data_IF_384150390925
#
_entry.id   IF_384150390925
#
_cell.length_a   1.000
_cell.length_b   1.000
_cell.length_c   1.000
_cell.angle_alpha   90.00
_cell.angle_beta   90.00
_cell.angle_gamma   90.00
#
_symmetry.space_group_name_H-M   'P 1'
#
loop_
_entity.id
_entity.type
_entity.pdbx_description
1 polymer ?
#
# COMPACT_ATOMS: atom_id res chain seq x y z
N UNK A 1 5.95 -12.68 17.15
CA UNK A 1 6.37 -12.41 15.94
C UNK A 1 5.32 -10.96 15.70
N UNK A 2 5.76 -10.16 15.38
CA UNK A 2 4.71 -8.65 15.36
C UNK A 2 3.58 -9.14 13.57
N UNK A 3 2.71 -9.53 13.40
CA UNK A 3 2.31 -9.36 12.04
C UNK A 3 2.39 -8.39 11.34
N UNK A 4 3.23 -8.75 10.03
CA UNK A 4 3.74 -7.80 9.34
C UNK A 4 2.14 -7.79 8.32
N UNK A 5 1.73 -7.04 8.28
CA UNK A 5 -0.27 -6.91 8.00
C UNK A 5 0.22 -5.49 6.51
N UNK A 6 -0.28 -5.89 5.80
CA UNK A 6 -0.98 -4.56 4.76
C UNK A 6 -2.40 -4.40 5.07
N UNK A 7 -3.17 -3.82 4.84
CA UNK A 7 -4.47 -3.42 4.72
C UNK A 7 -4.87 -2.29 4.34
N UNK A 8 -6.12 -2.70 3.47
CA UNK A 8 -6.60 -2.03 2.16
C UNK A 8 -8.49 -1.61 2.84
N UNK A 9 -8.43 -0.17 2.62
CA UNK A 9 -9.75 -0.23 3.43
C UNK A 9 -10.68 0.61 1.51
N UNK A 10 -11.96 -0.34 1.57
CA UNK A 10 -12.90 -0.25 0.06
C UNK A 10 -14.14 0.37 0.17
N UNK A 11 -14.60 1.40 0.37
CA UNK A 11 -15.79 1.87 1.06
C UNK A 11 -16.88 1.79 -0.29
N UNK A 12 -18.06 1.72 0.02
CA UNK A 12 -19.18 1.21 -0.94
C UNK A 12 -20.26 2.10 -0.52
N UNK A 13 -21.74 2.09 -1.18
CA UNK A 13 -22.83 2.43 -0.46
C UNK A 13 -23.98 1.09 -0.39
N UNK A 14 -23.62 0.17 -0.18
CA UNK A 14 -24.50 -1.08 -0.14
C UNK A 14 -25.55 -0.66 1.32
N UNK A 15 -26.58 -1.07 0.80
CA UNK A 15 -27.87 -0.28 1.96
C UNK A 15 -27.66 -0.91 3.78
N UNK A 16 -27.50 -2.30 3.25
CA UNK A 16 -27.22 -3.05 4.91
C UNK A 16 -26.39 -3.87 4.92
N UNK A 17 -25.93 -4.52 5.51
CA UNK A 17 -24.64 -5.85 5.71
C UNK A 17 -25.40 -6.81 4.68
N UNK A 18 -26.51 -7.59 4.68
CA UNK A 18 -27.50 -8.53 3.93
C UNK A 18 -26.66 -8.39 2.40
N UNK A 19 -27.28 -6.88 2.23
CA UNK A 19 -27.17 -6.17 0.64
C UNK A 19 -25.49 -6.72 0.37
N UNK A 20 -24.72 -6.10 1.37
CA UNK A 20 -23.40 -6.01 1.21
C UNK A 20 -22.69 -7.62 0.86
N UNK A 21 -23.05 -8.63 1.87
CA UNK A 21 -23.09 -10.16 1.87
C UNK A 21 -23.05 -10.72 0.48
N UNK A 22 -24.65 -10.15 -0.08
CA UNK A 22 -25.10 -10.87 -1.12
C UNK A 22 -24.61 -10.67 -1.99
N UNK A 23 -23.90 -9.44 -2.10
CA UNK A 23 -23.82 -8.52 -3.49
C UNK A 23 -22.09 -8.82 -3.39
N UNK A 24 -21.23 -9.40 -2.64
CA UNK A 24 -20.16 -10.07 -2.32
C UNK A 24 -20.29 -11.32 -3.03
N UNK A 25 -21.22 -12.33 -2.21
CA UNK A 25 -21.08 -13.85 -2.91
C UNK A 25 -21.48 -13.88 -4.51
N UNK A 26 -22.45 -12.76 -4.89
CA UNK A 26 -23.02 -12.97 -5.96
C UNK A 26 -22.14 -12.45 -7.41
N UNK A 27 -21.02 -11.34 -7.09
CA UNK A 27 -20.52 -10.52 -7.92
C UNK A 27 -19.13 -10.53 -7.28
N UNK A 28 -18.36 -11.13 -6.75
CA UNK A 28 -17.32 -10.93 -6.38
C UNK A 28 -16.01 -12.18 -6.88
N UNK A 29 -16.39 -13.08 -7.88
CA UNK A 29 -15.74 -13.66 -8.56
C UNK A 29 -15.43 -15.46 -7.59
N UNK A 30 -16.35 -15.78 -6.99
CA UNK A 30 -16.14 -16.77 -6.12
C UNK A 30 -15.22 -16.47 -4.37
N UNK A 31 -15.23 -15.25 -3.99
CA UNK A 31 -15.13 -14.76 -2.81
C UNK A 31 -16.70 -14.83 -1.97
N UNK A 32 -16.40 -14.98 -0.94
CA UNK A 32 -17.25 -15.11 -0.17
C UNK A 32 -16.94 -14.08 1.14
N UNK A 33 -17.96 -13.67 1.94
CA UNK A 33 -17.83 -13.17 3.14
C UNK A 33 -18.29 -13.57 4.22
N UNK A 34 -17.94 -14.06 5.72
CA UNK A 34 -18.58 -14.36 6.16
C UNK A 34 -17.98 -14.83 8.01
N UNK A 35 -18.45 -13.70 8.60
CA UNK A 35 -18.04 -13.28 9.96
C UNK A 35 -16.70 -12.50 9.46
N UNK A 36 -15.85 -12.57 9.95
CA UNK A 36 -14.16 -11.80 9.82
C UNK A 36 -13.92 -12.45 8.42
N UNK A 37 -13.91 -13.20 8.01
CA UNK A 37 -13.15 -13.81 6.37
C UNK A 37 -13.71 -13.83 5.74
N UNK A 38 -12.56 -13.29 4.88
CA UNK A 38 -13.03 -13.28 3.04
C UNK A 38 -12.39 -14.24 2.45
N UNK A 39 -12.73 -14.97 2.27
CA UNK A 39 -11.88 -15.90 1.24
C UNK A 39 -12.96 -17.00 0.14
N UNK A 40 -11.41 -17.43 -1.08
CA UNK A 40 -12.19 -17.39 -2.68
C UNK A 40 -11.51 -19.32 -2.55
N UNK A 41 -12.60 -20.46 -2.18
CA UNK A 41 -12.40 -21.82 -2.14
C UNK A 41 -11.23 -22.05 -3.62
N UNK A 42 -11.56 -21.60 -4.71
CA UNK A 42 -11.20 -22.28 -5.90
C UNK A 42 -9.88 -21.77 -5.76
N UNK A 43 -9.25 -20.41 -5.49
CA UNK A 43 -8.06 -20.11 -5.50
C UNK A 43 -7.39 -20.81 -4.11
N UNK A 44 -8.00 -21.08 -3.11
CA UNK A 44 -7.25 -21.19 -1.86
C UNK A 44 -6.99 -19.61 -1.39
N UNK A 45 -7.31 -19.17 -1.26
CA UNK A 45 -6.77 -17.50 -0.47
C UNK A 45 -7.84 -17.57 0.74
N UNK A 46 -6.95 -16.80 1.52
CA UNK A 46 -7.99 -16.46 2.30
C UNK A 46 -7.11 -15.52 3.55
N UNK A 47 -8.20 -14.15 3.57
CA UNK A 47 -7.77 -12.94 4.65
C UNK A 47 -8.31 -12.56 5.67
N UNK A 48 -8.26 -11.97 6.68
CA UNK A 48 -9.41 -11.50 7.85
C UNK A 48 -10.01 -10.07 6.78
N UNK A 49 -11.02 -9.88 7.14
CA UNK A 49 -11.71 -9.03 7.00
C UNK A 49 -12.77 -8.56 7.76
N UNK A 50 -12.87 -7.12 8.18
CA UNK A 50 -13.77 -6.01 8.84
C UNK A 50 -14.92 -4.98 7.70
N UNK A 51 -15.69 -5.17 8.16
CA UNK A 51 -16.72 -4.07 7.94
C UNK A 51 -17.17 -3.32 9.20
N UNK A 52 -16.66 -1.87 8.66
CA UNK A 52 -16.90 -1.13 9.29
C UNK A 52 -18.30 -0.31 8.49
N UNK A 53 -18.95 0.88 9.57
CA UNK A 53 -20.15 1.40 9.08
C UNK A 53 -19.51 3.06 8.75
N UNK A 54 -20.46 4.00 7.97
CA UNK A 54 -20.25 5.30 7.78
C UNK A 54 -18.99 6.09 8.91
N UNK A 55 -18.08 6.28 8.41
CA UNK A 55 -16.88 7.22 8.92
C UNK A 55 -16.81 8.96 8.41
N UNK A 56 -17.77 9.47 9.04
CA UNK A 56 -17.14 10.82 8.48
C UNK A 56 -16.07 11.57 8.43
N UNK A 57 -14.87 10.93 8.38
CA UNK A 57 -13.48 11.94 8.05
C UNK A 57 -13.07 10.72 6.88
N UNK A 58 -13.84 10.07 6.70
CA UNK A 58 -13.32 9.05 5.07
C UNK A 58 -13.09 9.88 4.05
N UNK A 59 -13.89 10.82 3.45
CA UNK A 59 -13.24 11.79 2.27
C UNK A 59 -12.07 12.67 2.85
N UNK A 60 -11.34 13.09 3.56
CA UNK A 60 -10.61 13.89 3.71
C UNK A 60 -9.37 12.80 4.20
N UNK A 61 -9.58 11.52 4.50
CA UNK A 61 -8.73 10.51 4.29
C UNK A 61 -8.14 9.90 3.20
N UNK A 62 -9.39 10.19 2.29
CA UNK A 62 -8.84 9.73 0.48
C UNK A 62 -8.47 11.23 -0.40
N UNK A 63 -8.72 11.93 0.22
CA UNK A 63 -8.15 12.97 -0.65
C UNK A 63 -6.61 13.39 -0.32
N UNK A 64 -6.30 13.00 1.18
CA UNK A 64 -4.70 13.38 1.61
C UNK A 64 -4.39 11.86 0.22
N UNK A 65 -4.89 10.69 0.96
CA UNK A 65 -4.28 9.71 0.12
C UNK A 65 -3.75 9.64 -1.26
N UNK A 66 -4.68 10.07 -2.08
CA UNK A 66 -4.77 10.13 -3.69
C UNK A 66 -3.86 11.17 -4.23
N UNK A 67 -3.27 12.31 -3.17
CA UNK A 67 -2.17 13.07 -4.14
C UNK A 67 -3.21 13.94 -5.34
N UNK A 68 -4.34 14.25 -4.92
CA UNK A 68 -4.95 15.07 -5.78
C UNK A 68 -5.51 14.07 -7.52
N UNK A 69 -5.41 12.77 -7.05
CA UNK A 69 -5.90 11.97 -8.17
C UNK A 69 -7.42 12.01 -8.32
N UNK A 70 -7.44 12.20 -7.37
CA UNK A 70 -9.59 11.85 -7.15
C UNK A 70 -9.72 13.22 -7.58
N UNK A 71 -11.06 13.20 -8.24
CA UNK A 71 -11.76 14.41 -8.73
C UNK A 71 -12.65 14.63 -7.61
N UNK A 72 -13.25 15.76 -7.25
CA UNK A 72 -14.00 16.40 -6.13
C UNK A 72 -15.49 15.70 -5.89
N UNK A 73 -16.25 15.24 -7.58
CA UNK A 73 -17.02 13.95 -7.35
C UNK A 73 -17.18 13.15 -6.76
N UNK A 74 -15.71 11.75 -6.89
CA UNK A 74 -15.37 10.82 -6.70
C UNK A 74 -15.29 11.10 -5.35
N UNK A 75 -14.57 11.77 -4.50
CA UNK A 75 -14.49 12.10 -3.03
C UNK A 75 -15.71 12.36 -2.33
N UNK A 76 -16.40 13.44 -3.27
CA UNK A 76 -18.46 13.30 -2.45
C UNK A 76 -18.90 11.99 -2.84
N UNK A 77 -18.63 11.26 -3.80
CA UNK A 77 -19.27 9.51 -3.64
C UNK A 77 -18.72 9.11 -2.29
N UNK A 78 -17.17 8.77 -2.20
CA UNK A 78 -16.74 8.42 -0.94
C UNK A 78 -17.73 8.46 0.48
N UNK A 79 -17.96 10.25 0.29
CA UNK A 79 -18.38 10.84 1.74
C UNK A 79 -19.84 10.31 1.71
N UNK A 80 -20.67 10.01 0.51
CA UNK A 80 -21.66 9.19 0.87
C UNK A 80 -21.80 7.68 0.99
N UNK A 81 -20.57 7.01 1.66
CA UNK A 81 -20.34 5.55 1.78
C UNK A 81 -21.13 5.53 2.37
N UNK A 82 -21.84 3.61 2.75
CA UNK A 82 -22.61 3.42 4.10
C UNK A 82 -21.93 2.39 4.68
N UNK A 83 -20.36 1.44 3.90
CA UNK A 83 -19.93 1.03 4.89
C UNK A 83 -18.47 0.56 4.17
N UNK A 84 -17.37 0.10 5.14
CA UNK A 84 -16.20 0.62 4.49
C UNK A 84 -15.48 -1.27 4.58
N UNK A 85 -15.00 -2.06 3.60
CA UNK A 85 -14.73 -3.14 4.00
C UNK A 85 -13.16 -3.13 4.02
N UNK A 86 -12.84 -3.51 5.05
CA UNK A 86 -10.61 -3.41 5.59
C UNK A 86 -10.24 -5.69 5.39
N UNK A 87 -10.33 -5.47 4.14
CA UNK A 87 -8.95 -6.70 4.24
C UNK A 87 -7.63 -6.73 4.67
N UNK A 88 -7.73 -7.33 5.42
CA UNK A 88 -6.39 -7.34 6.78
C UNK A 88 -5.09 -8.51 6.29
N UNK A 89 -4.06 -8.73 5.01
CA UNK A 89 -3.16 -9.66 4.66
C UNK A 89 -2.27 -9.56 5.66
N UNK A 90 -1.80 -10.89 6.06
CA UNK A 90 -0.29 -11.32 6.99
C UNK A 90 0.75 -11.43 5.51
N UNK A 91 1.35 -11.05 5.67
CA UNK A 91 2.54 -10.66 4.51
C UNK A 91 3.53 -11.66 5.21
N UNK A 92 3.84 -12.97 4.40
CA UNK A 92 4.77 -13.83 4.77
C UNK A 92 6.18 -14.04 3.55
N UNK A 93 5.42 -13.35 2.32
CA UNK A 93 5.66 -12.94 0.54
C UNK A 93 5.48 -12.11 0.20
N UNK A 94 5.89 -12.03 -0.88
CA UNK A 94 5.49 -11.32 -2.25
C UNK A 94 3.85 -11.58 -3.31
N UNK A 95 3.57 -13.28 -2.94
CA UNK A 95 2.62 -13.41 -3.53
C UNK A 95 1.05 -13.03 -2.67
N UNK A 96 1.03 -12.75 -1.84
CA UNK A 96 0.33 -11.96 -0.81
C UNK A 96 0.19 -10.74 -1.28
N UNK A 97 0.75 -10.14 -2.34
CA UNK A 97 0.31 -9.16 -2.99
C UNK A 97 -0.74 -9.06 -3.64
N UNK A 98 -0.46 -9.89 -4.67
CA UNK A 98 -1.12 -10.38 -5.87
C UNK A 98 -2.23 -10.57 -5.44
N UNK A 99 -2.50 -11.54 -4.39
CA UNK A 99 -3.53 -12.24 -4.13
C UNK A 99 -4.40 -10.69 -3.25
N UNK A 100 -4.03 -10.34 -2.46
CA UNK A 100 -4.79 -8.86 -1.85
C UNK A 100 -5.51 -7.52 -3.01
N UNK A 101 -4.55 -7.26 -4.62
CA UNK A 101 -5.21 -6.81 -5.66
C UNK A 101 -6.11 -8.00 -6.12
N UNK A 102 -6.24 -8.99 -6.54
CA UNK A 102 -7.46 -9.77 -6.97
C UNK A 102 -8.82 -9.69 -5.90
N UNK A 103 -8.19 -9.76 -4.28
CA UNK A 103 -9.43 -9.23 -3.21
C UNK A 103 -9.76 -7.80 -3.15
N UNK A 104 -8.79 -6.72 -3.39
CA UNK A 104 -9.72 -5.94 -3.52
C UNK A 104 -10.78 -5.62 -5.05
N UNK A 105 -9.64 -5.70 -6.29
CA UNK A 105 -10.71 -5.81 -6.89
C UNK A 105 -12.43 -6.57 -7.18
N UNK A 106 -12.03 -7.99 -6.57
CA UNK A 106 -13.23 -8.36 -6.14
C UNK A 106 -14.54 -7.63 -5.27
N UNK A 107 -14.27 -6.98 -3.92
CA UNK A 107 -14.79 -6.26 -3.50
C UNK A 107 -14.90 -5.06 -4.32
N UNK A 108 -14.66 -4.11 -5.44
CA UNK A 108 -14.46 -3.23 -5.84
C UNK A 108 -16.16 -3.40 -7.05
N UNK A 109 -16.03 -5.21 -7.87
CA UNK A 109 -16.84 -5.59 -8.31
C UNK A 109 -17.92 -5.49 -7.32
N UNK A 110 -18.33 -5.99 -6.46
CA UNK A 110 -19.39 -6.11 -5.49
C UNK A 110 -19.94 -4.96 -5.15
N UNK A 111 -19.55 -3.77 -6.01
CA UNK A 111 -19.84 -2.14 -5.27
C UNK A 111 -19.19 -1.29 -4.29
N UNK A 112 -17.67 -1.70 -4.15
CA UNK A 112 -16.43 -0.93 -3.67
C UNK A 112 -16.70 -0.01 -4.94
N UNK A 113 -15.79 1.56 -4.39
CA UNK A 113 -15.82 2.74 -5.18
C UNK A 113 -14.25 2.99 -5.28
N UNK A 114 -13.56 2.78 -4.46
CA UNK A 114 -11.96 2.93 -4.13
C UNK A 114 -11.26 1.56 -3.57
N UNK A 115 -9.84 2.11 -3.35
CA UNK A 115 -8.78 1.73 -2.60
C UNK A 115 -8.34 2.14 -2.03
N UNK A 116 -7.82 2.44 -0.86
CA UNK A 116 -6.81 3.13 0.43
C UNK A 116 -6.02 1.54 1.19
N UNK A 117 -4.77 1.97 0.58
CA UNK A 117 -4.13 1.16 1.41
C UNK A 117 -3.50 2.01 2.74
N UNK A 118 -4.16 1.37 3.35
CA UNK A 118 -4.13 2.09 4.87
C UNK A 118 -2.51 2.24 5.64
N UNK A 119 -1.92 1.15 5.55
CA UNK A 119 -0.56 0.76 5.70
C UNK A 119 0.64 1.59 5.29
N UNK A 120 -0.08 2.20 4.30
CA UNK A 120 0.99 3.43 2.97
C UNK A 120 0.43 4.40 2.88
N UNK A 121 -0.96 4.79 3.36
CA UNK A 121 -1.58 6.16 3.13
C UNK A 121 -1.45 6.56 1.60
N UNK A 122 -1.96 5.32 0.99
CA UNK A 122 -2.28 5.52 -0.48
C UNK A 122 -3.57 5.20 -1.07
N UNK A 123 -4.29 5.90 -1.80
CA UNK A 123 -5.62 6.07 -2.22
C UNK A 123 -5.51 5.43 -3.75
N UNK A 124 -6.29 4.62 -4.43
CA UNK A 124 -6.57 4.23 -5.66
C UNK A 124 -7.97 3.88 -6.36
N UNK A 125 -8.19 5.36 -7.49
CA UNK A 125 -9.60 4.98 -7.93
C UNK A 125 -9.74 3.43 -8.30
N UNK A 126 -11.12 2.79 -8.64
CA UNK A 126 -11.86 1.54 -9.03
C UNK A 126 -11.14 1.34 -10.59
N UNK A 127 -11.16 2.17 -10.94
CA UNK A 127 -10.17 1.91 -12.61
C UNK A 127 -8.89 1.60 -12.85
N UNK A 128 -8.27 2.37 -11.98
CA UNK A 128 -6.40 2.05 -11.72
C UNK A 128 -6.43 0.78 -10.77
N UNK A 129 -7.23 0.77 -9.85
CA UNK A 129 -6.50 -0.90 -9.38
C UNK A 129 -7.32 -1.78 -10.36
N UNK A 130 -8.24 -1.90 -11.10
CA UNK A 130 -8.66 -2.64 -12.27
C UNK A 130 -7.52 -2.32 -12.81
N UNK A 131 -6.92 -1.76 -13.21
CA UNK A 131 -5.98 -1.85 -14.36
C UNK A 131 -4.72 -2.91 -13.97
N UNK A 132 -4.32 -2.09 -12.70
CA UNK A 132 -3.30 -3.19 -11.97
C UNK A 132 -3.91 -4.96 -12.11
N UNK A 133 -4.95 -4.61 -11.25
CA UNK A 133 -5.07 -6.24 -11.76
C UNK A 133 -5.47 -7.05 -13.03
N UNK A 134 -5.53 -6.64 -13.48
CA UNK A 134 -5.78 -6.96 -15.23
C UNK A 134 -4.25 -7.40 -15.85
N UNK A 135 -3.23 -6.43 -15.09
CA UNK A 135 -1.79 -6.49 -15.85
C UNK A 135 -0.89 -6.58 -14.56
N UNK A 136 -1.01 -7.19 -13.36
CA UNK A 136 0.08 -7.01 -12.98
C UNK A 136 1.59 -7.25 -12.48
N UNK A 137 2.27 -6.27 -13.24
CA UNK A 137 3.63 -6.12 -13.07
C UNK A 137 4.52 -5.77 -12.32
N UNK A 138 5.88 -6.18 -11.69
CA UNK A 138 6.62 -5.72 -10.78
C UNK A 138 6.28 -4.41 -10.29
N UNK A 139 6.79 -3.68 -11.32
CA UNK A 139 7.09 -1.68 -11.73
C UNK A 139 5.51 -1.59 -10.88
N UNK A 140 4.40 -1.80 -11.75
CA UNK A 140 2.71 -1.55 -11.62
C UNK A 140 2.47 -1.83 -9.83
N UNK A 141 2.91 -2.93 -9.98
CA UNK A 141 2.40 -3.26 -7.93
C UNK A 141 3.16 -2.19 -7.19
N UNK A 142 4.51 -2.32 -7.01
CA UNK A 142 5.62 -1.39 -6.32
C UNK A 142 5.08 -0.01 -6.39
N UNK A 143 4.62 0.34 -7.82
CA UNK A 143 3.68 2.10 -7.76
C UNK A 143 2.65 2.25 -7.15
N UNK A 144 1.56 1.20 -6.68
CA UNK A 144 0.51 1.22 -6.35
C UNK A 144 0.59 0.83 -4.52
N UNK A 145 1.72 0.08 -4.10
CA UNK A 145 2.32 -0.18 -2.65
C UNK A 145 2.84 1.01 -2.04
N UNK A 146 4.04 1.59 -2.78
CA UNK A 146 4.87 2.15 -2.11
C UNK A 146 4.70 4.08 -2.63
N UNK A 147 4.77 4.73 -1.99
CA UNK A 147 5.10 6.24 -1.81
C UNK A 147 5.86 7.12 -1.72
N UNK A 148 6.46 7.75 -2.09
CA UNK A 148 7.48 9.10 -1.49
C UNK A 148 6.72 9.85 -1.01
N UNK A 149 6.90 10.70 -0.06
CA UNK A 149 6.95 11.71 1.07
C UNK A 149 7.98 12.53 1.43
N UNK A 150 7.64 14.17 1.05
CA UNK A 150 8.69 14.69 1.59
C UNK A 150 8.53 15.74 2.90
N UNK A 151 9.26 15.49 3.80
CA UNK A 151 9.05 16.19 5.27
C UNK A 151 10.19 17.46 5.53
N UNK A 152 9.86 18.10 6.20
CA UNK A 152 11.35 19.23 6.14
C UNK A 152 12.73 18.69 6.09
N UNK A 153 13.02 17.66 6.51
CA UNK A 153 14.13 17.60 7.08
C UNK A 153 14.76 16.05 6.09
N UNK A 154 14.12 15.76 5.78
CA UNK A 154 14.10 13.92 4.68
C UNK A 154 12.80 14.35 3.91
N UNK A 155 13.23 12.96 2.54
CA UNK A 155 12.80 12.32 2.13
C UNK A 155 12.17 11.18 2.00
N UNK A 156 11.44 10.40 2.34
CA UNK A 156 11.18 8.66 2.44
C UNK A 156 10.37 8.11 1.95
N UNK A 157 10.69 6.67 1.85
CA UNK A 157 9.09 5.81 0.75
C UNK A 157 8.39 5.31 2.42
N UNK A 158 7.40 5.25 1.92
CA UNK A 158 6.21 4.33 2.70
C UNK A 158 5.83 3.00 1.93
N UNK A 159 5.69 1.85 2.44
CA UNK A 159 4.87 0.64 1.64
C UNK A 159 5.97 -0.56 1.43
N UNK A 160 7.19 -0.60 1.67
CA UNK A 160 7.73 -1.42 1.33
C UNK A 160 7.78 -2.77 1.98
N UNK A 161 7.49 -2.27 3.29
CA UNK A 161 6.64 -3.58 4.60
C UNK A 161 5.80 -4.18 3.30
N UNK A 162 5.01 -4.25 2.30
CA UNK A 162 3.97 -4.63 1.76
C UNK A 162 4.67 -6.05 1.21
N UNK A 163 6.01 -5.65 1.10
CA UNK A 163 7.31 -6.96 0.55
C UNK A 163 7.68 -7.33 1.36
N UNK A 164 8.28 -7.07 2.37
CA UNK A 164 8.78 -7.78 3.73
C UNK A 164 10.22 -7.16 3.60
N UNK A 165 10.09 -5.83 3.33
CA UNK A 165 11.39 -4.98 2.96
C UNK A 165 11.26 -3.75 3.95
N UNK A 166 12.73 -3.03 4.33
CA UNK A 166 12.64 -1.95 4.48
C UNK A 166 12.76 -0.65 3.92
N UNK A 167 11.53 0.90 4.03
CA UNK A 167 11.57 1.59 3.74
C UNK A 167 13.04 2.22 3.27
N UNK A 168 13.24 3.27 2.40
CA UNK A 168 14.29 3.98 2.19
C UNK A 168 14.12 5.28 2.84
N UNK A 169 15.00 6.12 3.21
CA UNK A 169 14.89 7.46 3.57
C UNK A 169 16.30 8.46 3.07
N UNK A 170 16.30 9.49 2.16
CA UNK A 170 17.38 10.59 2.11
C UNK A 170 17.39 11.98 2.99
N UNK A 171 18.18 12.52 3.51
CA UNK A 171 17.99 14.31 4.26
C UNK A 171 17.76 14.77 2.78
N UNK A 172 17.22 15.73 2.95
CA UNK A 172 16.09 17.03 2.31
C UNK A 172 17.90 18.09 2.00
N UNK A 173 18.68 17.37 0.91
CA UNK A 173 19.91 17.92 0.29
C UNK A 173 20.10 17.82 -0.67
N UNK A 174 18.51 17.83 -1.87
CA UNK A 174 18.52 17.52 -2.98
C UNK A 174 17.01 18.16 -3.18
N UNK A 175 16.82 17.75 -4.87
CA UNK A 175 15.08 18.50 -5.38
C UNK A 175 14.54 16.74 -4.86
N UNK A 176 13.30 17.14 -4.54
CA UNK A 176 12.26 16.07 -4.59
C UNK A 176 12.17 15.67 -5.63
N UNK A 177 12.59 15.92 -6.93
CA UNK A 177 12.65 14.47 -7.83
C UNK A 177 13.97 13.91 -8.03
N UNK A 178 14.34 14.29 -7.44
CA UNK A 178 16.23 13.65 -7.38
C UNK A 178 15.80 12.49 -6.16
N UNK A 179 15.37 12.90 -5.43
CA UNK A 179 15.16 12.10 -3.63
C UNK A 179 14.51 10.89 -4.65
N UNK A 180 12.65 11.89 -5.07
CA UNK A 180 12.21 10.44 -5.38
C UNK A 180 12.62 9.66 -6.53
N UNK A 181 13.83 9.68 -7.46
CA UNK A 181 14.29 8.77 -8.36
C UNK A 181 15.07 7.86 -7.59
N UNK A 182 15.99 8.93 -6.21
CA UNK A 182 17.16 7.74 -5.67
C UNK A 182 16.48 6.69 -5.13
N UNK A 183 15.41 7.17 -4.01
CA UNK A 183 14.28 6.29 -3.47
C UNK A 183 13.62 5.56 -4.09
N UNK A 184 13.34 5.65 -5.37
CA UNK A 184 12.14 4.42 -6.52
C UNK A 184 13.36 4.04 -6.99
N UNK A 185 14.50 4.42 -7.38
CA UNK A 185 15.74 2.95 -7.53
C UNK A 185 16.55 2.23 -6.79
N UNK A 186 16.59 2.27 -5.50
CA UNK A 186 16.95 1.73 -4.19
C UNK A 186 15.61 0.75 -4.35
N UNK A 187 14.95 1.21 -3.68
CA UNK A 187 13.47 0.35 -3.74
C UNK A 187 13.14 -0.72 -4.72
N UNK A 188 13.42 -0.13 -5.83
CA UNK A 188 13.22 -1.40 -7.13
C UNK A 188 13.94 -2.04 -6.88
N UNK A 189 15.37 -1.42 -6.69
CA UNK A 189 16.70 -2.66 -6.66
C UNK A 189 16.43 -3.69 -5.52
N UNK A 190 16.07 -3.27 -4.55
CA UNK A 190 15.87 -4.15 -3.48
C UNK A 190 14.73 -4.96 -3.57
N UNK A 191 13.65 -4.88 -4.31
CA UNK A 191 12.50 -5.27 -4.33
C UNK A 191 12.78 -6.79 -5.48
N UNK A 192 13.57 -5.95 -6.71
CA UNK A 192 13.94 -7.06 -7.60
C UNK A 192 15.06 -7.61 -7.22
N UNK A 193 16.32 -7.15 -7.11
CA UNK A 193 16.92 -8.45 -6.76
C UNK A 193 17.51 -9.16 -5.47
N UNK A 194 16.62 -8.42 -4.38
CA UNK A 194 16.46 -8.89 -2.75
C UNK A 194 17.83 -8.94 -2.24
N UNK A 195 18.70 -8.09 -2.87
CA UNK A 195 20.02 -8.43 -2.09
C UNK A 195 20.24 -7.71 -0.45
N UNK A 196 21.13 -8.40 -0.07
CA UNK A 196 21.36 -8.49 1.58
C UNK A 196 22.47 -7.37 1.92
N UNK A 197 21.82 -5.96 2.45
CA UNK A 197 22.92 -5.05 2.50
C UNK A 197 23.08 -5.06 3.47
N UNK A 198 24.48 -4.19 4.10
CA UNK A 198 25.32 -4.26 5.15
C UNK A 198 25.78 -3.04 5.01
N UNK A 199 25.78 -2.31 6.92
CA UNK A 199 26.08 -1.02 6.94
C UNK A 199 27.36 -0.40 6.11
N UNK A 200 27.50 0.42 5.69
CA UNK A 200 28.64 1.60 5.10
C UNK A 200 29.15 0.64 3.57
N UNK A 201 28.27 0.48 3.24
CA UNK A 201 28.25 -0.04 1.97
C UNK A 201 27.68 0.92 0.83
N UNK A 202 28.17 0.66 -0.99
CA UNK A 202 27.39 1.63 -1.61
C UNK A 202 26.65 1.55 -2.37
N UNK A 203 25.54 1.94 -2.89
CA UNK A 203 24.49 2.63 -3.78
C UNK A 203 24.61 3.32 -4.43
N UNK A 204 24.44 3.44 -6.00
CA UNK A 204 24.87 4.63 -7.08
C UNK A 204 23.44 3.97 -8.06
N UNK A 205 22.70 4.99 -8.38
CA UNK A 205 21.80 4.85 -9.25
C UNK A 205 21.90 4.39 -11.19
N UNK A 206 23.63 4.76 -10.94
CA UNK A 206 23.97 4.10 -12.23
C UNK A 206 25.61 4.33 -12.16
N UNK A 207 25.84 3.99 -13.66
CA UNK A 207 27.78 3.87 -13.25
C UNK A 207 28.35 5.16 -13.23
N UNK A 208 27.95 6.85 -13.38
CA UNK A 208 28.46 7.82 -13.47
C UNK A 208 27.51 8.80 -12.32
N UNK A 209 26.77 8.53 -11.42
CA UNK A 209 26.49 8.81 -10.37
C UNK A 209 26.87 9.05 -9.16
N UNK A 210 27.19 9.60 -8.09
CA UNK A 210 26.82 9.75 -6.67
C UNK A 210 26.93 8.29 -5.82
N UNK A 211 27.77 8.05 -5.34
CA UNK A 211 27.81 6.86 -4.09
C UNK A 211 27.43 7.62 -2.71
N UNK A 212 25.99 6.75 -2.71
CA UNK A 212 25.24 6.86 -1.24
C UNK A 212 25.86 5.55 -0.42
N UNK A 213 26.48 6.46 0.86
CA UNK A 213 26.59 5.25 1.73
C UNK A 213 25.27 4.57 2.92
N UNK A 214 24.77 3.46 2.62
CA UNK A 214 23.93 2.52 3.24
C UNK A 214 23.76 2.80 4.59
N UNK A 215 23.08 3.04 5.45
CA UNK A 215 23.29 2.88 6.92
C UNK A 215 21.66 2.51 7.44
N UNK A 216 21.70 1.33 7.70
CA UNK A 216 19.70 0.15 8.58
C UNK A 216 20.07 1.31 9.29
N UNK A 217 18.41 1.71 9.90
CA UNK A 217 18.43 2.29 11.14
C UNK A 217 16.35 1.49 11.23
N UNK A 218 16.25 1.84 12.58
CA UNK A 218 14.96 1.28 13.24
C UNK A 218 13.88 2.26 12.33
N UNK A 219 12.43 1.30 12.25
CA UNK A 219 11.75 3.17 12.10
C UNK A 219 11.20 3.96 13.30
N UNK A 220 11.46 4.97 13.13
CA UNK A 220 11.44 5.92 13.95
C UNK A 220 10.30 6.94 13.63
N UNK A 221 9.78 7.02 12.69
CA UNK A 221 8.59 7.84 11.77
C UNK A 221 7.12 7.22 12.59
N UNK A 222 7.16 6.01 12.69
CA UNK A 222 5.47 5.55 13.77
C UNK A 222 6.31 4.69 15.37
N UNK A 223 4.88 4.84 16.00
CA UNK A 223 4.96 3.46 17.26
C UNK A 223 4.73 2.33 16.65
N UNK A 224 4.85 1.49 16.75
CA UNK A 224 4.98 0.02 16.55
C UNK A 224 3.51 -0.84 16.67
N UNK A 225 2.40 -0.23 17.35
CA UNK A 225 1.04 -0.40 17.17
C UNK A 225 0.59 0.33 15.92
N UNK A 226 0.99 1.41 15.50
CA UNK A 226 0.57 2.12 14.19
C UNK A 226 0.86 1.34 12.83
N UNK A 227 -0.36 1.28 11.85
CA UNK A 227 -0.14 0.74 10.73
C UNK A 227 0.82 1.00 10.05
N UNK A 228 1.57 2.27 9.76
CA UNK A 228 2.67 2.68 9.38
C UNK A 228 3.72 2.52 9.53
N UNK A 229 3.92 1.40 10.26
CA UNK A 229 5.31 1.16 11.06
C UNK A 229 5.76 0.19 10.02
N UNK A 230 6.93 0.58 9.77
CA UNK A 230 7.52 -0.88 9.19
C UNK A 230 8.68 -1.67 10.16
N UNK A 231 8.62 -2.91 10.26
CA UNK A 231 9.17 -3.63 11.34
C UNK A 231 10.14 -4.15 10.25
N UNK A 232 10.75 -4.13 9.10
CA UNK A 232 12.09 -4.31 8.66
C UNK A 232 13.15 -2.99 8.91
N UNK A 233 12.46 -1.57 9.65
CA UNK A 233 13.53 -0.46 9.28
C UNK A 233 13.52 -0.03 8.03
N UNK A 234 14.34 0.77 8.27
CA UNK A 234 15.23 1.77 7.23
C UNK A 234 16.49 1.95 6.61
N UNK A 235 16.29 2.04 5.11
CA UNK A 235 18.04 2.12 4.50
C UNK A 235 17.72 3.99 4.18
N UNK A 236 19.13 4.33 5.34
CA UNK A 236 19.53 6.04 5.10
C UNK A 236 20.19 5.74 3.95
N UNK A 237 20.00 6.57 3.03
CA UNK A 237 21.51 6.77 1.70
C UNK A 237 21.64 8.19 1.64
N UNK A 238 22.75 8.18 2.63
CA UNK A 238 23.81 9.53 2.88
C UNK A 238 24.85 9.61 1.97
N UNK A 239 24.96 10.51 1.38
CA UNK A 239 26.18 10.96 0.68
C UNK A 239 27.68 10.65 1.11
N UNK A 240 28.43 9.65 0.15
CA UNK A 240 29.76 9.51 0.49
C UNK A 240 30.50 11.24 0.96
N UNK A 241 31.05 11.31 1.98
CA UNK A 241 32.38 11.95 1.92
C UNK A 241 33.24 12.27 1.46
#
# INVERSE_FOLDING_TARGET
MKDNQIIIGIPGKWKDRTELIQTVASQSEGYLLAGNVFHNKDKNITFQAEIHDYEPTLKDSFSYASKDAFSESALEEINHHTFTVYIIADVSDTGTVIDLIDAGAAILRAGGMAVKIETAGIAHSKEDWQHLHHSPDILSVYAHFVTIIGEEDYYCSFGMKAFGLPDAVTLNTMSPKEAAALLNTFNYYHLGERPLFKDGETFSIQQDAPDFILTGLQDFRYEEDLPFYNPFGLWNLGTSK
#
